data_IF_592171937650
#
_entry.id   IF_592171937650
#
_cell.length_a   1.000
_cell.length_b   1.000
_cell.length_c   1.000
_cell.angle_alpha   90.00
_cell.angle_beta   90.00
_cell.angle_gamma   90.00
#
_symmetry.space_group_name_H-M   'P 1'
#
loop_
_entity.id
_entity.type
_entity.pdbx_description
1 polymer ?
#
# COMPACT_ATOMS: atom_id res chain seq x y z
N UNK A 1 15.44 4.71 21.37
CA UNK A 1 14.65 3.61 20.13
C UNK A 1 15.11 4.02 18.91
N UNK A 2 15.09 5.48 18.02
CA UNK A 2 15.59 5.42 16.91
C UNK A 2 16.87 6.70 16.88
N UNK A 3 17.33 6.54 17.36
CA UNK A 3 18.54 7.69 17.65
C UNK A 3 18.00 8.95 17.48
N UNK A 4 16.88 9.68 17.18
CA UNK A 4 16.36 10.90 16.80
C UNK A 4 16.53 12.11 18.09
N UNK A 5 16.64 13.13 17.96
CA UNK A 5 16.76 14.01 18.38
C UNK A 5 15.19 14.69 18.81
N UNK A 6 14.89 15.09 20.03
CA UNK A 6 13.65 16.00 19.91
C UNK A 6 13.67 17.07 19.07
N UNK A 7 14.37 18.11 18.89
CA UNK A 7 14.64 18.84 17.89
C UNK A 7 13.96 18.35 16.09
N UNK A 8 14.64 17.26 15.76
CA UNK A 8 14.52 16.43 14.57
C UNK A 8 13.00 16.08 14.59
N UNK A 9 12.53 15.60 15.96
CA UNK A 9 11.50 14.50 15.69
C UNK A 9 10.03 15.37 15.50
N UNK A 10 10.34 16.80 16.25
CA UNK A 10 9.28 17.91 15.81
C UNK A 10 9.08 18.46 14.23
N UNK A 11 10.12 17.86 13.21
CA UNK A 11 10.15 18.17 12.03
C UNK A 11 10.44 17.35 11.17
N UNK A 12 9.79 16.10 12.37
CA UNK A 12 9.98 14.66 11.12
C UNK A 12 8.29 14.99 10.53
N UNK A 13 8.13 13.87 9.64
CA UNK A 13 6.41 13.74 9.41
C UNK A 13 6.58 12.36 10.23
N UNK A 14 5.07 13.34 11.11
CA UNK A 14 4.18 11.45 11.60
C UNK A 14 3.99 10.08 10.76
N UNK A 15 3.95 10.12 9.55
CA UNK A 15 4.44 9.04 8.63
C UNK A 15 5.24 8.37 9.09
N UNK A 16 6.76 9.10 8.85
CA UNK A 16 7.86 8.93 8.58
C UNK A 16 8.08 7.77 10.70
N UNK A 17 7.84 8.75 11.50
CA UNK A 17 8.00 8.24 12.63
C UNK A 17 7.12 6.86 13.19
N UNK A 18 6.05 6.87 12.19
CA UNK A 18 4.99 6.07 13.13
C UNK A 18 5.63 4.32 12.37
N UNK A 19 6.07 5.00 10.49
CA UNK A 19 6.58 3.87 10.07
C UNK A 19 7.45 3.35 10.53
N UNK A 20 8.33 3.42 11.14
CA UNK A 20 9.78 3.15 12.04
C UNK A 20 9.33 2.17 12.85
N UNK A 21 8.39 2.67 13.86
CA UNK A 21 7.57 2.05 14.93
C UNK A 21 6.98 0.57 14.26
N UNK A 22 6.31 0.51 13.35
CA UNK A 22 5.10 -0.20 12.29
C UNK A 22 6.18 -1.40 12.08
N UNK A 23 7.22 -0.87 11.50
CA UNK A 23 8.50 -1.80 10.71
C UNK A 23 8.95 -2.67 11.84
N UNK A 24 9.46 -1.94 12.98
CA UNK A 24 10.38 -2.76 14.07
C UNK A 24 9.31 -3.79 14.35
N UNK A 25 7.95 -3.15 14.82
CA UNK A 25 7.11 -4.34 15.12
C UNK A 25 6.39 -5.47 14.20
N UNK A 26 7.05 -5.23 12.76
CA UNK A 26 6.44 -6.46 12.12
C UNK A 26 7.73 -6.99 11.85
N UNK A 27 8.77 -6.67 12.15
CA UNK A 27 9.82 -7.53 12.14
C UNK A 27 10.23 -8.67 13.67
N UNK A 28 9.89 -7.93 14.31
CA UNK A 28 9.24 -8.40 15.98
C UNK A 28 8.51 -9.97 15.06
N UNK A 29 7.27 -9.57 15.24
CA UNK A 29 6.14 -10.42 14.58
C UNK A 29 7.02 -11.43 13.83
N UNK A 30 7.51 -11.15 12.61
CA UNK A 30 8.55 -12.10 11.77
C UNK A 30 9.75 -12.98 12.46
N UNK A 31 10.04 -12.73 13.97
CA UNK A 31 10.49 -13.13 14.44
C UNK A 31 12.02 -12.95 14.55
N UNK A 32 12.16 -11.82 13.83
CA UNK A 32 13.70 -11.01 13.79
C UNK A 32 13.78 -10.24 14.69
N UNK A 33 14.65 -11.13 16.26
CA UNK A 33 15.22 -10.86 17.20
C UNK A 33 16.25 -9.37 16.79
N UNK A 34 16.26 -8.28 17.63
CA UNK A 34 16.42 -6.84 17.19
C UNK A 34 17.68 -6.95 18.23
N UNK A 35 18.20 -7.95 19.02
CA UNK A 35 19.14 -8.19 19.62
C UNK A 35 20.41 -9.19 19.12
N UNK A 36 20.58 -9.04 17.56
CA UNK A 36 21.46 -10.12 17.21
C UNK A 36 21.58 -10.64 16.25
N UNK A 37 20.38 -11.57 15.87
CA UNK A 37 20.00 -12.02 14.91
C UNK A 37 19.86 -11.87 13.61
N UNK A 38 19.46 -10.31 13.33
CA UNK A 38 18.98 -9.48 12.34
C UNK A 38 20.28 -9.59 11.41
N UNK A 39 21.19 -9.63 11.98
CA UNK A 39 22.58 -8.91 11.45
C UNK A 39 23.02 -9.60 10.55
N UNK A 40 22.89 -11.01 9.93
CA UNK A 40 23.81 -12.36 8.95
C UNK A 40 23.87 -11.66 7.95
N UNK A 41 22.83 -10.78 7.03
CA UNK A 41 23.33 -10.40 6.02
C UNK A 41 21.97 -9.18 5.87
N UNK A 42 22.26 -7.99 6.46
CA UNK A 42 21.82 -7.02 6.19
C UNK A 42 21.86 -6.23 5.39
N UNK A 43 22.95 -6.81 4.17
CA UNK A 43 23.19 -6.17 2.35
C UNK A 43 22.30 -6.82 1.54
N UNK A 44 21.54 -7.47 1.90
CA UNK A 44 20.28 -7.84 0.97
C UNK A 44 18.58 -7.84 1.63
N UNK A 45 18.85 -6.80 2.45
CA UNK A 45 17.49 -6.24 3.17
C UNK A 45 16.56 -4.99 1.95
N UNK A 46 16.11 -5.20 1.02
CA UNK A 46 15.28 -3.82 0.45
C UNK A 46 14.14 -3.34 1.35
N UNK A 47 13.56 -1.88 0.59
CA UNK A 47 12.79 -1.40 1.67
C UNK A 47 11.76 -0.53 0.61
N UNK A 48 10.43 -0.45 0.59
CA UNK A 48 9.76 -0.36 -0.32
C UNK A 48 8.53 0.38 0.10
N UNK A 49 8.32 1.47 0.09
CA UNK A 49 7.23 2.35 1.13
C UNK A 49 6.16 3.01 0.19
N UNK A 50 5.16 2.90 -0.03
CA UNK A 50 4.03 3.68 -0.83
C UNK A 50 3.62 4.93 0.02
N UNK A 51 3.81 6.13 -0.17
CA UNK A 51 3.75 7.48 0.01
C UNK A 51 2.90 8.34 -0.68
N UNK A 52 1.86 9.29 -0.60
CA UNK A 52 1.26 9.71 -1.77
C UNK A 52 1.07 11.14 -0.85
N UNK A 53 1.80 11.81 0.39
CA UNK A 53 1.06 12.99 1.05
C UNK A 53 2.39 13.66 1.25
N UNK A 54 2.36 15.33 0.79
CA UNK A 54 3.24 16.32 1.80
C UNK A 54 2.71 17.19 2.64
N UNK A 55 1.71 16.61 3.41
CA UNK A 55 1.07 17.04 4.14
C UNK A 55 1.85 18.00 5.12
N UNK A 56 2.49 17.24 5.83
CA UNK A 56 3.82 17.42 6.84
C UNK A 56 4.36 18.70 6.41
N UNK A 57 4.89 18.68 5.21
CA UNK A 57 5.62 20.08 4.30
C UNK A 57 4.90 20.83 4.40
N UNK A 58 3.80 20.92 4.05
CA UNK A 58 2.90 22.27 3.91
C UNK A 58 2.33 23.07 5.46
N UNK A 59 2.22 21.90 5.95
CA UNK A 59 2.24 22.02 7.68
C UNK A 59 3.50 23.06 8.05
N UNK A 60 4.06 22.89 7.95
CA UNK A 60 5.69 23.29 8.31
C UNK A 60 6.26 24.33 7.76
N UNK A 61 5.59 24.49 6.53
CA UNK A 61 6.19 25.86 5.59
C UNK A 61 5.59 26.82 6.59
N UNK A 62 4.47 27.28 6.92
CA UNK A 62 4.59 28.64 7.66
C UNK A 62 5.75 29.27 8.79
N UNK A 63 6.06 27.73 9.49
CA UNK A 63 7.14 28.32 10.46
C UNK A 63 8.98 28.53 10.47
N UNK A 64 8.43 28.33 8.89
CA UNK A 64 10.11 28.93 8.71
C UNK A 64 10.91 27.57 8.31
N UNK A 65 12.59 28.10 7.77
CA UNK A 65 13.48 26.70 7.81
C UNK A 65 13.94 26.60 8.78
N UNK A 66 13.96 24.79 9.15
CA UNK A 66 14.69 24.31 10.11
C UNK A 66 15.63 23.32 9.48
N UNK A 67 16.85 23.04 9.96
CA UNK A 67 17.95 22.14 9.69
C UNK A 67 17.20 20.95 9.27
N UNK A 68 16.16 20.11 10.17
CA UNK A 68 15.75 19.18 9.55
C UNK A 68 14.17 19.00 9.03
N UNK A 69 14.24 20.10 8.11
CA UNK A 69 12.76 20.01 7.15
C UNK A 69 13.07 19.10 6.22
N UNK A 70 14.00 19.47 5.49
CA UNK A 70 14.26 18.58 4.23
C UNK A 70 14.19 17.22 4.56
N UNK A 71 14.91 16.58 5.63
CA UNK A 71 15.08 15.14 5.97
C UNK A 71 13.45 14.58 6.89
N UNK A 72 13.25 15.92 7.09
CA UNK A 72 11.55 15.54 8.06
C UNK A 72 10.43 15.55 7.20
N UNK A 73 10.95 15.89 6.11
CA UNK A 73 9.26 15.97 5.15
C UNK A 73 9.59 15.18 3.58
N UNK A 74 10.92 15.19 3.65
CA UNK A 74 10.90 14.55 1.89
C UNK A 74 10.87 12.83 1.96
N UNK A 75 10.03 12.83 1.06
CA UNK A 75 9.47 10.78 1.28
C UNK A 75 10.28 10.42 1.12
N UNK A 76 11.29 10.47 0.54
CA UNK A 76 12.53 9.61 0.35
C UNK A 76 13.67 9.04 1.94
N UNK A 77 13.03 9.99 2.82
CA UNK A 77 13.68 9.46 3.99
C UNK A 77 12.89 8.64 4.99
N UNK A 78 11.96 8.33 4.09
CA UNK A 78 10.58 7.86 4.62
C UNK A 78 11.30 6.11 4.47
N UNK A 79 11.37 5.59 3.56
CA UNK A 79 12.57 4.35 3.67
C UNK A 79 13.84 4.46 3.97
N UNK A 80 14.28 5.53 3.65
CA UNK A 80 15.76 5.76 3.97
C UNK A 80 16.24 5.76 4.97
N UNK A 81 15.09 6.18 6.18
CA UNK A 81 15.82 6.40 7.70
C UNK A 81 15.26 5.21 8.19
N UNK A 82 14.65 4.26 7.78
CA UNK A 82 14.34 2.41 7.90
C UNK A 82 16.07 1.90 7.79
N UNK A 83 16.49 2.28 6.74
CA UNK A 83 17.71 1.72 5.98
C UNK A 83 18.53 2.05 7.14
N UNK A 84 18.78 3.62 6.91
CA UNK A 84 19.81 4.19 8.02
C UNK A 84 19.65 3.52 9.60
N UNK A 85 18.71 3.62 10.22
CA UNK A 85 18.47 2.93 11.45
C UNK A 85 19.12 1.75 11.55
N UNK A 86 18.16 0.69 10.81
CA UNK A 86 18.78 -1.03 10.74
C UNK A 86 20.08 -1.65 9.57
N UNK A 87 20.89 -0.41 9.45
CA UNK A 87 21.88 -0.42 8.38
C UNK A 87 21.58 -1.63 7.24
N UNK A 88 20.69 -1.23 6.76
CA UNK A 88 20.07 -2.07 5.35
C UNK A 88 21.19 -1.73 4.11
N UNK A 89 21.46 -2.37 3.14
CA UNK A 89 22.17 -2.10 2.13
C UNK A 89 21.61 -1.98 0.58
N UNK A 90 19.84 -2.85 0.86
CA UNK A 90 19.20 -3.24 -0.33
C UNK A 90 18.60 -2.08 -0.91
N UNK A 91 17.59 -2.52 -2.21
CA UNK A 91 16.77 -1.29 -2.73
C UNK A 91 16.34 -1.03 -1.64
N UNK A 92 16.46 0.46 -2.48
CA UNK A 92 15.05 1.23 -1.47
C UNK A 92 14.49 2.50 -2.47
N UNK A 93 13.18 2.11 -2.18
CA UNK A 93 12.28 3.39 -2.86
C UNK A 93 11.07 3.28 -2.15
N UNK A 94 10.46 4.98 -2.77
CA UNK A 94 9.60 5.77 -2.06
C UNK A 94 8.33 5.80 -3.60
N UNK A 95 6.98 5.12 -3.44
CA UNK A 95 6.63 5.01 -4.85
C UNK A 95 5.41 5.85 -4.67
N UNK A 96 5.08 6.90 -5.27
CA UNK A 96 3.73 7.62 -5.15
C UNK A 96 2.71 6.86 -6.28
N UNK A 97 2.11 6.68 -6.64
CA UNK A 97 0.76 6.05 -7.60
C UNK A 97 -0.42 6.42 -7.02
N UNK A 98 -0.39 7.52 -5.77
CA UNK A 98 -1.75 7.45 -5.90
C UNK A 98 -2.44 6.65 -4.94
N UNK A 99 -3.59 6.10 -4.71
CA UNK A 99 -4.53 5.15 -4.01
C UNK A 99 -3.46 3.82 -4.27
N UNK A 100 -3.04 3.66 -5.27
CA UNK A 100 -2.45 2.71 -5.16
C UNK A 100 -0.77 2.37 -4.52
N UNK A 101 -0.70 2.99 -4.23
CA UNK A 101 0.97 3.27 -3.66
C UNK A 101 1.22 1.93 -2.98
N UNK A 102 0.87 1.58 -2.03
CA UNK A 102 1.77 0.40 -1.07
C UNK A 102 1.26 -0.71 -1.84
N UNK A 103 0.07 -1.15 -2.99
CA UNK A 103 0.07 -2.09 -3.76
C UNK A 103 1.24 -2.14 -4.62
N UNK A 104 1.59 -0.98 -5.47
CA UNK A 104 3.12 -0.56 -5.95
C UNK A 104 4.47 -1.19 -5.42
N UNK A 105 4.35 -0.78 -4.28
CA UNK A 105 5.32 -0.97 -3.02
C UNK A 105 5.49 -2.62 -2.89
N UNK A 106 4.76 -3.27 -2.90
CA UNK A 106 4.66 -4.34 -2.54
C UNK A 106 5.07 -5.50 -4.26
N UNK A 107 4.62 -5.10 -5.10
CA UNK A 107 4.83 -5.33 -6.32
C UNK A 107 6.36 -4.74 -6.63
N UNK A 108 7.29 -4.23 -6.39
CA UNK A 108 8.25 -3.28 -6.51
C UNK A 108 9.38 -4.48 -5.72
N UNK A 109 8.56 -4.82 -4.32
CA UNK A 109 9.07 -5.98 -3.35
C UNK A 109 9.60 -7.24 -3.76
N UNK A 110 7.77 -7.32 -4.15
CA UNK A 110 7.91 -9.22 -4.90
C UNK A 110 9.04 -9.25 -6.42
N UNK A 111 8.99 -7.84 -7.05
CA UNK A 111 10.13 -8.41 -7.91
C UNK A 111 11.35 -8.52 -7.60
N UNK A 112 12.02 -7.76 -6.52
CA UNK A 112 12.93 -7.13 -6.01
C UNK A 112 13.38 -8.81 -5.63
N UNK A 113 12.47 -9.48 -4.83
CA UNK A 113 12.82 -10.84 -4.42
C UNK A 113 13.05 -11.87 -5.37
N UNK A 114 12.13 -11.60 -6.80
CA UNK A 114 12.18 -12.64 -7.53
C UNK A 114 13.66 -12.32 -8.35
N UNK A 115 13.74 -11.44 -8.70
CA UNK A 115 15.11 -11.15 -9.17
C UNK A 115 16.72 -11.06 -8.49
N UNK A 116 16.36 -11.29 -7.27
CA UNK A 116 17.44 -11.56 -6.26
C UNK A 116 18.01 -9.97 -5.97
N UNK A 117 17.71 -9.57 -6.24
CA UNK A 117 18.28 -8.20 -5.52
C UNK A 117 18.01 -7.74 -4.45
N UNK A 118 17.58 -8.82 -3.88
CA UNK A 118 17.02 -8.53 -2.22
C UNK A 118 17.01 -9.97 -1.91
N UNK A 119 17.23 -10.62 -0.46
CA UNK A 119 16.63 -11.85 0.16
C UNK A 119 15.60 -11.39 1.25
N UNK A 120 15.25 -10.38 1.60
CA UNK A 120 14.16 -9.63 2.67
C UNK A 120 13.57 -8.27 1.89
N UNK A 121 12.61 -7.91 2.42
CA UNK A 121 11.89 -6.81 1.41
C UNK A 121 11.08 -6.59 2.68
N UNK A 122 11.01 -5.20 3.11
CA UNK A 122 10.23 -4.56 3.65
C UNK A 122 9.32 -3.59 2.67
N UNK A 123 7.60 -4.05 2.58
CA UNK A 123 6.70 -3.40 2.10
C UNK A 123 5.99 -2.58 3.07
N UNK A 124 5.48 -1.72 2.59
CA UNK A 124 4.83 -0.69 3.33
C UNK A 124 4.52 0.55 3.09
N UNK A 125 3.50 1.45 4.00
CA UNK A 125 3.10 3.01 3.49
C UNK A 125 3.09 3.94 4.63
N UNK A 126 2.15 4.82 4.77
CA UNK A 126 1.76 5.54 5.29
C UNK A 126 0.99 7.02 5.00
N UNK A 127 -0.11 7.16 5.86
CA UNK A 127 -1.29 8.14 4.70
C UNK A 127 -1.63 8.87 6.35
N UNK A 128 -0.88 10.02 7.11
CA UNK A 128 -1.49 10.90 7.56
C UNK A 128 -2.19 12.17 7.20
N UNK A 129 -3.27 12.75 8.00
CA UNK A 129 -3.89 13.76 7.56
C UNK A 129 -3.37 14.87 8.11
N UNK A 130 -2.63 15.62 7.97
CA UNK A 130 -1.63 16.48 8.70
C UNK A 130 -2.46 17.98 8.51
N UNK A 131 -2.96 18.49 7.02
CA UNK A 131 -3.91 19.67 7.28
C UNK A 131 -5.22 19.46 6.44
N UNK A 132 -5.95 20.32 6.39
CA UNK A 132 -7.38 20.37 5.86
C UNK A 132 -7.01 20.74 3.89
N UNK A 133 -6.56 21.06 3.41
CA UNK A 133 -6.13 21.22 2.23
C UNK A 133 -6.26 20.52 1.13
N UNK A 134 -6.10 18.84 1.06
CA UNK A 134 -6.39 17.71 0.55
C UNK A 134 -7.55 17.47 0.85
N UNK A 135 -8.16 17.50 1.94
CA UNK A 135 -9.77 17.40 2.18
C UNK A 135 -10.57 18.52 1.39
N UNK A 136 -10.04 19.68 1.05
CA UNK A 136 -10.78 20.92 0.17
C UNK A 136 -10.85 20.63 -1.12
N UNK A 137 -9.82 20.04 -1.65
CA UNK A 137 -9.27 19.78 -2.81
C UNK A 137 -9.89 18.62 -3.44
N UNK A 138 -10.04 17.44 -2.86
CA UNK A 138 -10.94 16.28 -2.84
C UNK A 138 -12.37 16.50 -2.73
N UNK A 139 -12.76 17.24 -1.67
CA UNK A 139 -14.30 17.50 -1.82
C UNK A 139 -15.09 18.59 -2.75
N UNK A 140 -13.79 19.54 -3.11
CA UNK A 140 -14.33 20.49 -4.53
C UNK A 140 -13.97 19.38 -6.16
N UNK A 141 -13.18 18.26 -6.06
CA UNK A 141 -13.23 17.38 -7.39
C UNK A 141 -14.40 16.45 -7.15
N UNK A 142 -15.15 16.41 -5.81
CA UNK A 142 -16.33 15.30 -6.12
C UNK A 142 -15.83 14.02 -5.64
N UNK A 143 -14.53 13.52 -5.00
CA UNK A 143 -14.14 13.10 -4.96
C UNK A 143 -14.51 12.07 -3.36
N UNK A 144 -15.00 12.84 -2.26
CA UNK A 144 -15.57 12.69 -1.43
C UNK A 144 -16.98 12.62 -1.00
N UNK A 145 -17.38 12.07 -0.04
CA UNK A 145 -18.55 11.03 0.58
C UNK A 145 -19.05 12.75 1.21
N UNK A 146 -20.39 13.40 1.29
CA UNK A 146 -20.72 14.66 2.11
C UNK A 146 -21.57 13.57 2.72
N UNK A 147 -21.86 12.61 3.31
CA UNK A 147 -22.79 12.20 4.27
C UNK A 147 -21.36 11.11 5.11
N UNK A 148 -20.26 10.73 4.68
CA UNK A 148 -19.55 10.19 5.58
C UNK A 148 -18.93 8.62 5.06
N UNK A 149 -18.29 7.92 5.51
CA UNK A 149 -17.88 6.74 5.30
C UNK A 149 -18.11 6.31 4.04
N UNK A 150 -17.17 5.49 3.51
CA UNK A 150 -17.09 4.43 2.07
C UNK A 150 -18.64 3.72 1.96
N UNK A 151 -19.18 4.13 1.33
CA UNK A 151 -20.76 3.31 1.12
C UNK A 151 -20.56 1.83 0.06
N UNK A 152 -19.98 1.50 0.12
CA UNK A 152 -19.32 0.38 -1.18
C UNK A 152 -20.28 -0.45 -1.66
N UNK A 153 -20.48 -0.60 -2.93
CA UNK A 153 -21.69 -1.37 -3.07
C UNK A 153 -23.07 -0.73 -3.04
N UNK A 154 -23.55 0.34 -2.02
CA UNK A 154 -24.83 0.68 -1.95
C UNK A 154 -25.49 1.32 -3.16
N UNK A 155 -26.50 1.61 -3.30
CA UNK A 155 -27.28 2.70 -3.88
C UNK A 155 -27.00 3.98 -3.58
N UNK A 156 -27.10 4.12 -2.60
CA UNK A 156 -26.58 5.34 -1.82
C UNK A 156 -24.98 5.95 -1.76
N UNK A 157 -24.00 5.28 -2.65
CA UNK A 157 -22.90 5.88 -2.55
C UNK A 157 -22.48 6.91 -3.22
N UNK A 158 -21.90 7.92 -2.76
CA UNK A 158 -21.78 9.31 -2.46
C UNK A 158 -20.22 9.97 -2.99
N UNK A 159 -19.34 9.25 -2.74
CA UNK A 159 -17.62 8.88 -2.80
C UNK A 159 -17.51 8.51 -1.28
N UNK A 160 -15.79 8.69 -1.42
CA UNK A 160 -14.95 8.44 -0.08
C UNK A 160 -15.04 9.21 0.82
N UNK A 161 -14.43 8.58 2.28
CA UNK A 161 -14.45 9.24 3.05
C UNK A 161 -12.98 8.60 3.26
N UNK A 162 -11.74 10.07 3.78
CA UNK A 162 -10.65 9.85 4.02
C UNK A 162 -10.36 9.00 4.99
N UNK A 163 -9.72 8.38 4.79
CA UNK A 163 -8.72 7.54 6.22
C UNK A 163 -6.77 7.94 6.56
N UNK A 164 -6.68 7.09 7.69
CA UNK A 164 -5.14 7.20 8.01
C UNK A 164 -5.19 5.97 8.31
N UNK A 165 -3.62 5.35 7.36
CA UNK A 165 -3.32 4.10 7.81
C UNK A 165 -1.56 3.99 8.03
N UNK A 166 -1.76 3.10 8.77
CA UNK A 166 0.07 3.19 8.45
C UNK A 166 0.45 1.08 8.60
N UNK A 167 1.26 1.06 8.19
CA UNK A 167 1.26 -0.90 7.34
C UNK A 167 2.71 -0.99 7.10
N UNK A 168 3.19 -2.41 7.72
CA UNK A 168 4.65 -2.96 6.75
C UNK A 168 4.53 -4.67 6.65
N UNK A 169 5.04 -4.62 5.99
CA UNK A 169 4.72 -6.55 5.81
C UNK A 169 6.49 -7.19 5.14
N UNK A 170 6.78 -8.02 6.07
CA UNK A 170 8.40 -8.46 5.74
C UNK A 170 7.50 -9.93 4.89
N UNK A 171 8.88 -9.86 3.84
CA UNK A 171 8.67 -10.57 2.67
C UNK A 171 9.94 -10.64 2.32
N UNK A 172 9.34 -12.42 2.20
CA UNK A 172 10.49 -13.67 1.50
C UNK A 172 10.39 -14.04 0.15
N UNK A 173 11.84 -14.83 -0.19
CA UNK A 173 10.63 -16.11 -1.15
C UNK A 173 10.52 -17.16 -0.24
N UNK A 174 9.56 -17.90 -0.96
CA UNK A 174 9.16 -18.63 -0.14
C UNK A 174 10.06 -19.80 0.45
N UNK A 175 10.72 -20.62 -0.46
CA UNK A 175 12.02 -21.53 -0.23
C UNK A 175 12.73 -20.89 0.77
N UNK A 176 13.07 -19.59 0.64
CA UNK A 176 14.06 -19.25 1.86
C UNK A 176 13.36 -19.10 3.76
N UNK A 177 11.98 -18.48 3.40
CA UNK A 177 11.15 -18.58 4.60
C UNK A 177 10.85 -19.86 5.07
N UNK A 178 11.10 -21.03 4.03
CA UNK A 178 10.97 -22.62 4.49
C UNK A 178 12.17 -23.02 4.70
N UNK A 179 13.25 -22.49 4.40
CA UNK A 179 14.55 -23.28 4.65
C UNK A 179 15.12 -22.17 6.46
N UNK A 180 15.07 -20.58 6.26
CA UNK A 180 14.51 -20.45 7.26
C UNK A 180 13.69 -20.49 8.94
N UNK A 181 12.82 -21.31 8.62
CA UNK A 181 11.81 -21.90 9.48
C UNK A 181 11.35 -20.70 10.02
N UNK A 182 10.50 -19.95 9.45
CA UNK A 182 10.10 -18.16 9.43
C UNK A 182 8.31 -18.88 9.31
N UNK A 183 7.65 -17.62 9.99
CA UNK A 183 6.31 -17.95 10.52
C UNK A 183 5.78 -17.41 8.87
N UNK A 184 5.45 -17.85 8.27
CA UNK A 184 4.49 -17.73 6.73
C UNK A 184 2.90 -17.63 7.02
N UNK A 185 2.78 -16.39 6.64
CA UNK A 185 1.32 -15.85 6.86
C UNK A 185 0.36 -15.98 5.88
N UNK A 186 0.99 -15.95 4.87
CA UNK A 186 0.54 -15.99 3.07
C UNK A 186 1.63 -15.87 1.90
N UNK A 187 1.09 -16.31 1.32
CA UNK A 187 1.73 -16.49 -0.44
C UNK A 187 1.69 -15.60 -1.42
N UNK A 188 2.38 -14.21 -1.86
CA UNK A 188 2.20 -13.74 -3.18
C UNK A 188 2.14 -14.79 -4.23
N UNK A 189 1.30 -15.02 -4.66
CA UNK A 189 1.48 -16.37 -6.30
C UNK A 189 1.49 -15.38 -7.43
N UNK A 190 1.05 -14.49 -7.66
CA UNK A 190 1.09 -13.59 -8.73
C UNK A 190 0.91 -11.70 -8.20
N UNK A 191 1.78 -10.62 -9.07
CA UNK A 191 1.33 -9.62 -8.99
C UNK A 191 0.78 -9.28 -10.86
N UNK A 192 0.69 -8.14 -10.85
CA UNK A 192 0.28 -7.45 -12.59
C UNK A 192 0.51 -5.98 -12.11
N UNK A 193 0.21 -4.94 -12.83
CA UNK A 193 -0.10 -3.66 -13.00
C UNK A 193 -0.63 -3.47 -14.65
N UNK A 194 -1.58 -2.28 -14.63
CA UNK A 194 -1.66 -2.17 -16.05
C UNK A 194 -1.90 -0.11 -15.70
N UNK A 195 -2.16 0.25 -16.85
CA UNK A 195 -2.76 2.11 -16.75
C UNK A 195 -4.01 1.51 -17.85
N UNK A 196 -5.28 2.56 -17.04
CA UNK A 196 -6.31 2.93 -17.86
C UNK A 196 -6.40 3.80 -18.75
N UNK A 197 -5.41 3.72 -20.04
CA UNK A 197 -5.44 4.56 -21.09
C UNK A 197 -6.32 5.28 -21.70
N UNK A 198 -7.23 4.67 -22.14
CA UNK A 198 -8.53 4.04 -22.38
C UNK A 198 -9.79 5.08 -21.95
N UNK A 199 -9.66 6.02 -21.20
CA UNK A 199 -10.41 6.22 -20.17
C UNK A 199 -11.16 8.07 -20.56
N UNK A 200 -12.82 8.06 -20.49
CA UNK A 200 -12.87 9.65 -20.60
C UNK A 200 -12.39 10.34 -19.75
N UNK A 201 -11.69 10.07 -19.03
CA UNK A 201 -11.43 11.07 -18.22
C UNK A 201 -10.30 10.45 -17.15
N UNK A 202 -8.71 10.93 -16.89
CA UNK A 202 -7.49 10.97 -15.75
C UNK A 202 -8.62 9.80 -15.00
N UNK A 203 -9.04 10.70 -13.91
CA UNK A 203 -10.03 9.90 -13.13
C UNK A 203 -10.73 8.80 -13.19
N UNK A 204 -11.57 8.57 -14.36
CA UNK A 204 -12.45 7.54 -14.19
C UNK A 204 -11.38 5.87 -14.70
N UNK A 205 -12.54 5.13 -13.35
CA UNK A 205 -11.86 3.22 -14.16
C UNK A 205 -12.76 2.98 -15.39
N UNK A 206 -11.63 2.29 -15.95
CA UNK A 206 -11.76 1.55 -17.32
C UNK A 206 -12.38 -0.43 -16.62
N UNK A 207 -13.60 -0.43 -17.55
CA UNK A 207 -13.75 -2.14 -17.16
C UNK A 207 -12.65 -2.93 -17.60
N UNK A 208 -12.73 -2.98 -18.90
CA UNK A 208 -11.76 -3.54 -19.74
C UNK A 208 -10.43 -3.96 -19.14
N UNK A 209 -9.46 -2.81 -18.68
CA UNK A 209 -8.39 -2.47 -18.25
C UNK A 209 -8.23 -3.32 -16.68
N UNK A 210 -9.09 -3.41 -15.98
CA UNK A 210 -9.25 -4.24 -14.97
C UNK A 210 -9.36 -5.39 -14.94
N UNK A 211 -10.34 -6.02 -15.91
CA UNK A 211 -10.20 -7.40 -16.58
C UNK A 211 -8.84 -7.70 -17.13
N UNK A 212 -8.63 -7.52 -17.86
CA UNK A 212 -6.95 -7.62 -18.16
C UNK A 212 -5.78 -7.63 -17.63
N UNK A 213 -6.07 -6.61 -16.62
CA UNK A 213 -5.37 -6.96 -15.20
C UNK A 213 -5.53 -8.01 -14.40
N UNK A 214 -6.84 -8.39 -14.00
CA UNK A 214 -7.56 -9.69 -13.12
C UNK A 214 -6.83 -10.89 -14.21
N UNK A 215 -7.17 -10.90 -15.12
CA UNK A 215 -7.00 -12.32 -15.98
C UNK A 215 -5.05 -12.43 -16.69
N UNK A 216 -3.93 -11.20 -16.24
CA UNK A 216 -2.87 -11.13 -16.23
C UNK A 216 -2.34 -11.78 -14.72
N UNK A 217 -3.06 -11.09 -14.03
CA UNK A 217 -2.97 -12.25 -12.51
C UNK A 217 -2.90 -13.71 -12.52
N UNK A 218 -4.13 -14.08 -12.39
CA UNK A 218 -3.82 -15.25 -12.98
C UNK A 218 -3.12 -16.26 -13.58
N UNK A 219 -2.96 -15.75 -14.32
CA UNK A 219 -1.98 -16.43 -15.44
C UNK A 219 -0.12 -16.69 -14.64
N UNK A 220 0.07 -15.31 -13.97
CA UNK A 220 0.95 -15.49 -13.52
C UNK A 220 1.64 -15.90 -12.02
N UNK A 221 0.30 -16.14 -11.65
CA UNK A 221 -0.14 -17.19 -10.16
C UNK A 221 -0.42 -18.57 -10.64
N UNK A 222 -0.38 -19.11 -12.00
CA UNK A 222 -0.67 -20.26 -12.02
C UNK A 222 -2.47 -21.02 -11.71
N UNK A 223 -3.10 -19.89 -11.07
CA UNK A 223 -4.34 -19.95 -10.53
C UNK A 223 -5.50 -20.04 -11.93
N UNK A 224 -6.42 -20.81 -11.89
CA UNK A 224 -8.26 -20.30 -12.37
C UNK A 224 -8.87 -19.48 -11.46
N UNK A 225 -9.66 -18.76 -12.25
CA UNK A 225 -10.70 -17.98 -11.86
C UNK A 225 -11.65 -18.58 -10.61
N UNK A 226 -12.20 -19.90 -10.73
CA UNK A 226 -13.06 -20.85 -9.89
C UNK A 226 -12.09 -21.33 -8.66
N UNK A 227 -10.48 -20.84 -8.56
CA UNK A 227 -9.85 -21.13 -7.25
C UNK A 227 -9.69 -19.64 -6.64
N UNK A 228 -9.94 -18.81 -7.26
CA UNK A 228 -10.23 -17.71 -6.08
C UNK A 228 -11.33 -17.54 -5.05
N UNK A 229 -11.29 -17.26 -3.94
CA UNK A 229 -12.44 -17.70 -3.11
C UNK A 229 -12.99 -16.26 -2.91
N UNK A 230 -12.29 -15.22 -2.51
CA UNK A 230 -12.19 -13.56 -1.93
C UNK A 230 -11.82 -12.60 -2.79
N UNK A 231 -12.45 -11.87 -3.39
CA UNK A 231 -11.77 -10.51 -3.76
C UNK A 231 -11.81 -9.26 -2.77
N UNK A 232 -10.96 -9.07 -2.38
CA UNK A 232 -10.75 -7.65 -1.59
C UNK A 232 -10.64 -6.45 -2.84
N UNK A 233 -11.57 -6.02 -3.13
CA UNK A 233 -12.09 -4.70 -3.84
C UNK A 233 -11.05 -3.49 -3.61
N UNK A 234 -10.98 -2.79 -4.59
CA UNK A 234 -10.65 -1.24 -4.51
C UNK A 234 -12.23 -0.53 -3.76
N UNK A 235 -13.18 -0.78 -4.17
CA UNK A 235 -14.50 -0.14 -3.47
C UNK A 235 -14.73 0.62 -2.41
N UNK A 236 -14.82 1.91 -3.78
CA UNK A 236 -14.43 3.17 -3.31
C UNK A 236 -16.13 3.89 -2.25
N UNK A 237 -16.66 3.03 -2.86
CA UNK A 237 -17.90 4.14 -2.41
C UNK A 237 -18.44 4.86 -3.51
N UNK A 238 -18.09 4.85 -4.82
CA UNK A 238 -18.37 5.83 -5.63
C UNK A 238 -19.30 4.68 -7.04
N UNK A 239 -20.49 5.19 -7.19
CA UNK A 239 -21.88 4.79 -8.15
C UNK A 239 -20.72 4.03 -9.21
N UNK A 240 -20.28 4.86 -10.05
CA UNK A 240 -19.43 4.82 -11.50
C UNK A 240 -18.14 3.69 -11.43
N UNK A 241 -17.66 3.47 -9.72
CA UNK A 241 -16.51 2.90 -9.60
C UNK A 241 -16.55 1.65 -9.33
N UNK A 242 -17.74 1.65 -8.34
CA UNK A 242 -18.41 -0.01 -7.52
C UNK A 242 -18.68 -0.52 -8.58
N UNK A 243 -19.22 0.13 -9.44
CA UNK A 243 -19.99 -1.07 -10.58
C UNK A 243 -19.54 -0.97 -11.79
N UNK A 244 -18.25 -0.43 -12.19
CA UNK A 244 -17.28 -1.10 -13.07
C UNK A 244 -16.36 -2.08 -12.39
N UNK A 245 -16.33 -1.50 -11.30
CA UNK A 245 -15.29 -2.65 -10.65
C UNK A 245 -15.68 -4.44 -10.45
N UNK A 246 -17.43 -4.10 -10.18
CA UNK A 246 -18.04 -5.59 -9.45
C UNK A 246 -18.14 -6.38 -10.46
N UNK A 247 -18.17 -5.22 -12.11
CA UNK A 247 -18.74 -5.64 -13.31
C UNK A 247 -17.33 -6.39 -13.78
N UNK A 248 -16.05 -5.68 -13.89
CA UNK A 248 -15.26 -6.32 -14.01
C UNK A 248 -14.53 -7.61 -13.23
N UNK A 249 -14.87 -7.75 -12.05
CA UNK A 249 -14.56 -8.99 -11.25
C UNK A 249 -16.10 -10.10 -11.16
N UNK A 250 -16.93 -10.10 -11.80
CA UNK A 250 -18.15 -10.72 -12.21
C UNK A 250 -17.50 -11.24 -13.81
N UNK A 251 -16.94 -10.62 -14.79
CA UNK A 251 -16.33 -10.65 -16.06
C UNK A 251 -15.78 -11.68 -16.09
N UNK A 252 -14.52 -11.70 -15.14
CA UNK A 252 -13.07 -12.45 -14.71
C UNK A 252 -13.36 -13.66 -13.69
N UNK A 253 -14.31 -13.44 -12.44
CA UNK A 253 -14.08 -14.23 -11.70
C UNK A 253 -15.55 -15.14 -11.43
N UNK A 254 -16.68 -15.05 -11.67
CA UNK A 254 -17.66 -15.26 -11.61
C UNK A 254 -18.81 -15.42 -12.45
N UNK A 255 -17.77 -16.28 -13.71
CA UNK A 255 -18.79 -16.84 -15.13
C UNK A 255 -19.35 -18.35 -14.45
N UNK A 256 -20.63 -17.91 -15.08
CA UNK A 256 -21.79 -18.72 -14.95
C UNK A 256 -21.30 -20.21 -14.88
N UNK A 257 -21.66 -21.29 -14.61
CA UNK A 257 -21.35 -22.62 -14.50
C UNK A 257 -19.80 -23.06 -14.63
N UNK A 258 -18.73 -22.18 -14.07
CA UNK A 258 -17.57 -22.22 -13.67
C UNK A 258 -17.02 -22.65 -12.10
N UNK A 259 -18.19 -21.93 -11.41
CA UNK A 259 -18.13 -22.26 -10.06
C UNK A 259 -19.11 -23.25 -9.31
N UNK A 260 -18.48 -23.55 -8.25
CA UNK A 260 -19.48 -25.23 -7.01
C UNK A 260 -20.10 -24.06 -6.36
N UNK A 261 -19.03 -22.79 -5.49
CA UNK A 261 -19.74 -21.86 -4.78
C UNK A 261 -19.63 -20.45 -4.97
N UNK A 262 -20.22 -19.35 -4.34
CA UNK A 262 -20.39 -17.64 -4.79
C UNK A 262 -19.52 -17.98 -4.17
N UNK A 263 -18.61 -16.87 -5.56
CA UNK A 263 -17.45 -16.05 -4.87
C UNK A 263 -17.76 -14.63 -3.92
N UNK A 264 -16.97 -14.53 -3.26
CA UNK A 264 -17.20 -13.45 -1.95
C UNK A 264 -16.15 -12.53 -2.28
N UNK A 265 -16.83 -11.10 -2.01
CA UNK A 265 -16.55 -10.06 -2.38
C UNK A 265 -16.52 -8.83 -1.22
N UNK A 266 -15.43 -8.04 -1.33
CA UNK A 266 -15.75 -7.06 0.03
C UNK A 266 -14.53 -6.24 -0.13
N UNK A 267 -14.74 -4.78 0.66
CA UNK A 267 -13.50 -3.56 0.93
C UNK A 267 -13.70 -3.16 2.15
N UNK A 268 -12.83 -3.45 2.54
CA UNK A 268 -12.18 -2.83 3.73
C UNK A 268 -12.51 -1.14 4.38
N UNK A 269 -13.09 -0.62 3.36
CA UNK A 269 -13.25 0.98 3.30
C UNK A 269 -14.43 1.05 3.81
N UNK A 270 -15.05 0.59 3.67
CA UNK A 270 -16.62 0.59 4.13
C UNK A 270 -16.03 0.70 5.86
N UNK A 271 -15.20 -0.10 6.73
CA UNK A 271 -14.87 0.24 7.75
C UNK A 271 -14.07 1.00 8.39
N UNK A 272 -13.11 1.61 7.86
CA UNK A 272 -12.13 2.27 8.12
C UNK A 272 -11.90 3.95 7.10
N UNK A 273 -12.47 3.61 6.11
CA UNK A 273 -11.83 4.51 5.35
C UNK A 273 -11.05 4.10 4.55
N UNK A 274 -10.82 5.41 3.46
CA UNK A 274 -10.08 5.08 2.64
C UNK A 274 -8.85 5.77 2.11
N UNK A 275 -7.68 4.82 2.74
CA UNK A 275 -6.53 5.54 3.37
C UNK A 275 -5.30 5.65 2.22
N UNK A 276 -5.71 6.19 1.16
CA UNK A 276 -5.57 6.66 0.14
C UNK A 276 -4.22 5.68 -0.33
N UNK A 277 -2.71 5.91 0.18
CA UNK A 277 -1.40 5.52 -0.57
C UNK A 277 -1.54 4.43 0.43
N UNK A 278 -1.83 3.87 1.57
CA UNK A 278 -1.73 2.81 2.27
C UNK A 278 -3.70 2.28 1.98
N UNK A 279 -4.11 2.12 0.96
CA UNK A 279 -5.21 1.36 0.88
C UNK A 279 -5.31 0.16 0.44
#
# INVERSE_FOLDING_TARGET
MFNVSPREAVQMDPGQRLLMHVVYEALEDAGFATNGTVATHAKHIGTFVGDGSDDWRERQQPSGVDVYMIQGTQRAFTPGRINHHFRWEGPTFCVDSACGSTASAVGLAYKALVDRDCDTAIAGGSNIIATPFWQSALGKGGFLSQTGGCKTFREDADGYCRGEAIGAMVLKRLDDAVQDNDKICAVISGYARNHSAETVSITRPHTKTQERLFENVLKKSGFEAHDIDYVEMHGTGTTAGDSAELESVANVFAQKNERTSPLIVGAIKANIGHSEAVS
#
